data_IF_938264867000
#
_entry.id   IF_938264867000
#
_cell.length_a   1.000
_cell.length_b   1.000
_cell.length_c   1.000
_cell.angle_alpha   90.00
_cell.angle_beta   90.00
_cell.angle_gamma   90.00
#
_symmetry.space_group_name_H-M   'P 1'
#
loop_
_entity.id
_entity.type
_entity.pdbx_description
1 polymer ?
#
# COMPACT_ATOMS: atom_id res chain seq x y z
N UNK A 1 -8.46 6.92 -15.96
CA UNK A 1 -7.33 7.23 -14.75
C UNK A 1 -7.78 6.27 -14.01
N UNK A 2 -6.28 5.53 -13.43
CA UNK A 2 -6.94 4.85 -12.14
C UNK A 2 -6.26 5.79 -10.73
N UNK A 3 -6.53 4.88 -9.51
CA UNK A 3 -6.21 5.27 -8.59
C UNK A 3 -5.29 4.48 -7.91
N UNK A 4 -4.05 5.02 -7.30
CA UNK A 4 -3.01 4.50 -6.74
C UNK A 4 -3.28 4.87 -4.65
N UNK A 5 -3.85 4.45 -3.96
CA UNK A 5 -4.07 4.62 -2.71
C UNK A 5 -3.05 4.15 -1.76
N UNK A 6 -2.47 5.24 -1.17
CA UNK A 6 -1.21 4.80 -0.03
C UNK A 6 -0.84 5.63 0.81
N UNK A 7 -0.02 5.68 1.94
CA UNK A 7 0.55 6.16 2.87
C UNK A 7 0.02 5.08 4.19
N UNK A 8 1.03 6.20 4.91
CA UNK A 8 1.29 5.27 6.45
C UNK A 8 0.24 4.51 7.10
N UNK A 9 0.47 3.29 7.37
CA UNK A 9 -0.27 2.76 8.16
C UNK A 9 -1.04 3.45 9.15
N UNK A 10 -2.59 3.08 9.49
CA UNK A 10 -2.97 3.54 10.13
C UNK A 10 -4.00 5.22 10.07
N UNK A 11 -3.62 5.65 8.63
CA UNK A 11 -3.86 6.22 7.78
C UNK A 11 -4.98 7.02 7.72
N UNK A 12 -5.75 5.86 7.63
CA UNK A 12 -6.91 5.83 7.19
C UNK A 12 -7.58 5.11 6.00
N UNK A 13 -6.36 5.17 5.10
CA UNK A 13 -6.14 4.37 3.63
C UNK A 13 -7.38 3.23 3.76
N UNK A 14 -7.85 2.09 4.55
CA UNK A 14 -8.96 1.82 3.84
C UNK A 14 -10.58 2.62 3.65
N UNK A 15 -10.90 3.62 4.65
CA UNK A 15 -11.82 4.18 4.41
C UNK A 15 -11.82 5.18 3.11
N UNK A 16 -10.68 5.67 2.30
CA UNK A 16 -10.18 5.92 1.25
C UNK A 16 -10.93 4.13 0.36
N UNK A 17 -10.11 3.43 0.59
CA UNK A 17 -10.40 2.40 -0.71
C UNK A 17 -11.79 2.33 -0.60
N UNK A 18 -12.84 2.42 1.05
CA UNK A 18 -14.30 2.36 0.77
C UNK A 18 -14.51 3.27 -0.03
N UNK A 19 -14.45 4.88 0.14
CA UNK A 19 -15.09 5.73 -0.51
C UNK A 19 -14.87 5.22 -2.07
N UNK A 20 -13.44 4.83 -2.41
CA UNK A 20 -13.43 4.84 -3.67
C UNK A 20 -14.18 3.67 -4.78
N UNK A 21 -14.05 2.43 -3.98
CA UNK A 21 -14.80 1.35 -4.41
C UNK A 21 -16.07 1.91 -4.46
N UNK A 22 -16.64 2.53 -3.64
CA UNK A 22 -18.65 3.13 -3.64
C UNK A 22 -18.71 4.53 -4.78
N UNK A 23 -17.59 4.83 -5.42
CA UNK A 23 -17.26 5.60 -6.78
C UNK A 23 -17.47 4.76 -7.94
N UNK A 24 -17.44 3.54 -7.83
CA UNK A 24 -17.68 2.76 -9.01
C UNK A 24 -15.95 2.37 -9.66
N UNK A 25 -14.46 2.42 -8.68
CA UNK A 25 -13.48 1.56 -9.00
C UNK A 25 -13.61 0.37 -8.54
N UNK A 26 -12.96 -0.48 -9.61
CA UNK A 26 -12.96 -2.16 -9.16
C UNK A 26 -11.63 -1.89 -8.25
N UNK A 27 -11.64 -3.29 -7.30
CA UNK A 27 -10.59 -2.85 -6.27
C UNK A 27 -9.76 -4.26 -6.52
N UNK A 28 -10.28 -5.50 -7.14
CA UNK A 28 -9.59 -6.32 -7.80
C UNK A 28 -10.57 -7.89 -7.47
N UNK A 29 -10.99 -8.99 -7.69
CA UNK A 29 -11.44 -9.47 -7.68
C UNK A 29 -11.25 -10.00 -6.13
N UNK A 30 -12.70 -10.33 -5.07
CA UNK A 30 -12.87 -11.06 -3.96
C UNK A 30 -11.96 -11.70 -3.73
N UNK A 31 -11.33 -12.73 -3.94
CA UNK A 31 -10.83 -14.01 -3.56
C UNK A 31 -9.12 -13.71 -3.90
N UNK A 32 -9.02 -12.12 -4.37
CA UNK A 32 -7.85 -11.66 -4.04
C UNK A 32 -7.95 -10.73 -2.77
N UNK A 33 -8.55 -10.16 -2.58
CA UNK A 33 -8.50 -9.25 -1.43
C UNK A 33 -8.16 -9.62 -0.29
N UNK A 34 -7.53 -9.14 0.50
CA UNK A 34 -7.00 -9.51 2.21
C UNK A 34 -8.19 -9.82 2.73
N UNK A 35 -8.61 -10.94 3.60
CA UNK A 35 -9.65 -10.70 4.22
C UNK A 35 -9.55 -10.83 5.23
N UNK A 36 -11.58 -10.51 6.08
CA UNK A 36 -11.26 -9.30 7.11
C UNK A 36 -10.39 -10.01 8.04
N UNK A 37 -10.20 -9.52 8.97
CA UNK A 37 -8.93 -9.76 10.07
C UNK A 37 -9.85 -8.76 11.86
N UNK A 38 -9.86 -9.21 12.87
CA UNK A 38 -10.14 -8.41 14.06
C UNK A 38 -9.73 -7.19 14.14
N UNK A 39 -8.47 -6.38 13.68
CA UNK A 39 -8.56 -5.08 13.30
C UNK A 39 -9.29 -4.31 12.33
N UNK A 40 -9.57 -5.37 11.39
CA UNK A 40 -10.68 -4.48 10.16
C UNK A 40 -11.52 -5.60 9.81
N UNK A 41 -13.05 -5.86 10.77
CA UNK A 41 -13.78 -6.59 10.32
C UNK A 41 -14.37 -6.46 9.22
N UNK A 42 -14.65 -5.55 8.32
CA UNK A 42 -15.17 -5.39 7.17
C UNK A 42 -14.01 -5.85 6.06
N UNK A 43 -13.05 -6.11 6.31
CA UNK A 43 -12.14 -6.33 4.99
C UNK A 43 -11.06 -5.63 4.59
N UNK A 44 -10.23 -6.20 3.75
CA UNK A 44 -9.05 -5.12 3.57
C UNK A 44 -9.44 -4.85 2.06
N UNK A 45 -8.96 -3.95 1.50
CA UNK A 45 -8.82 -3.59 0.23
C UNK A 45 -7.36 -3.85 -0.36
N UNK A 46 -6.91 -4.19 0.61
CA UNK A 46 -5.21 -4.69 -0.52
C UNK A 46 -5.69 -6.04 -0.70
N UNK A 47 -4.82 -5.78 -2.00
CA UNK A 47 -4.72 -7.23 -2.77
C UNK A 47 -3.25 -8.24 -2.38
N UNK A 48 -3.68 -9.38 -1.99
CA UNK A 48 -2.65 -10.07 -1.28
C UNK A 48 -1.42 -10.24 -2.47
N UNK A 49 -1.46 -10.37 -3.44
CA UNK A 49 -0.74 -10.57 -4.85
C UNK A 49 -0.12 -8.93 -4.50
N UNK A 50 -0.13 -8.16 -4.60
CA UNK A 50 -0.38 -6.42 -4.59
C UNK A 50 1.31 -6.38 -3.43
N UNK A 51 0.70 -6.47 -2.04
CA UNK A 51 1.07 -6.93 -0.81
C UNK A 51 2.36 -7.58 -0.81
N UNK A 52 2.55 -8.66 -1.11
CA UNK A 52 3.26 -9.92 -1.56
C UNK A 52 4.86 -9.58 -2.18
N UNK A 53 4.34 -8.60 -3.58
CA UNK A 53 5.09 -7.90 -4.05
C UNK A 53 5.83 -7.02 -3.69
N UNK A 54 5.03 -5.72 -2.97
CA UNK A 54 5.67 -5.12 -2.14
C UNK A 54 6.74 -5.68 -0.54
N UNK A 55 5.95 -6.41 -0.30
CA UNK A 55 6.58 -7.35 0.70
C UNK A 55 8.21 -7.86 0.58
N UNK A 56 8.16 -8.35 -0.96
CA UNK A 56 9.26 -8.75 -1.53
C UNK A 56 10.24 -7.05 -1.93
N UNK A 57 9.86 -6.22 -2.51
CA UNK A 57 10.82 -5.43 -2.83
C UNK A 57 11.23 -4.61 -1.44
N UNK A 58 10.55 -4.71 -0.44
CA UNK A 58 11.06 -4.01 0.75
C UNK A 58 12.47 -4.90 1.31
N UNK A 59 11.77 -6.35 1.14
CA UNK A 59 13.21 -7.52 1.33
C UNK A 59 14.00 -7.26 0.69
N UNK A 60 14.36 -6.65 -0.67
CA UNK A 60 15.32 -6.58 -1.37
C UNK A 60 17.18 -5.59 -1.02
N UNK A 61 15.85 -4.76 -0.15
CA UNK A 61 16.54 -3.71 0.81
C UNK A 61 16.94 -3.77 1.98
N UNK A 62 16.51 -5.39 2.78
CA UNK A 62 16.73 -5.32 4.14
C UNK A 62 15.87 -4.66 4.66
N UNK A 63 14.72 -4.44 4.58
CA UNK A 63 13.56 -3.39 4.78
C UNK A 63 12.44 -3.94 5.26
N UNK A 64 11.44 -3.92 5.98
CA UNK A 64 9.93 -3.87 6.42
C UNK A 64 9.28 -3.10 6.56
N UNK A 65 7.94 -3.31 6.63
CA UNK A 65 6.95 -1.65 6.81
C UNK A 65 6.94 -1.45 8.27
N UNK A 66 7.83 -2.35 9.07
CA UNK A 66 7.71 -1.52 11.01
C UNK A 66 9.52 -1.56 10.87
N UNK A 67 10.18 -1.80 9.85
CA UNK A 67 11.66 -1.68 10.24
C UNK A 67 12.14 -1.12 8.85
N UNK A 68 11.60 -0.01 8.32
CA UNK A 68 12.24 1.08 7.09
C UNK A 68 13.50 1.42 7.00
N UNK A 69 14.30 0.39 6.21
CA UNK A 69 15.50 1.21 6.08
C UNK A 69 15.65 2.24 5.78
N UNK A 70 17.13 2.96 6.10
CA UNK A 70 17.49 4.86 5.61
C UNK A 70 17.51 4.65 4.36
N UNK A 71 18.35 3.68 3.75
CA UNK A 71 18.57 3.88 2.26
C UNK A 71 18.13 3.22 1.62
N UNK A 72 16.61 3.67 1.10
CA UNK A 72 15.97 3.42 0.43
C UNK A 72 15.67 4.02 -0.88
N UNK A 73 16.25 3.38 -2.08
CA UNK A 73 16.96 3.99 -3.60
C UNK A 73 15.91 4.52 -4.16
N UNK A 74 16.17 5.92 -3.73
CA UNK A 74 15.16 7.12 -4.63
C UNK A 74 15.06 6.74 -6.11
N UNK A 75 16.28 6.07 -6.41
CA UNK A 75 15.99 5.37 -8.13
C UNK A 75 16.50 4.19 -8.03
N UNK A 76 15.72 3.22 -8.54
CA UNK A 76 16.10 1.56 -9.09
C UNK A 76 15.18 1.18 -9.50
N UNK A 77 15.63 0.32 -10.76
CA UNK A 77 14.94 -0.86 -11.78
C UNK A 77 14.37 -2.03 -10.66
N UNK A 78 13.11 -2.36 -10.74
CA UNK A 78 12.59 -3.32 -9.82
C UNK A 78 13.44 -4.49 -10.69
N UNK A 79 13.53 -5.50 -10.51
CA UNK A 79 14.18 -7.28 -10.78
C UNK A 79 12.65 -7.35 -12.20
N UNK A 80 13.47 -7.59 -12.98
CA UNK A 80 12.42 -7.87 -14.06
C UNK A 80 10.96 -8.46 -14.00
N UNK A 81 11.34 -9.87 -13.05
CA UNK A 81 10.51 -11.28 -12.41
C UNK A 81 9.68 -9.88 -12.00
N UNK A 82 9.62 -9.33 -10.70
CA UNK A 82 8.67 -8.62 -9.67
C UNK A 82 8.27 -7.39 -10.90
N UNK A 83 8.65 -6.62 -11.72
CA UNK A 83 8.25 -5.89 -12.65
C UNK A 83 7.21 -6.16 -13.53
N UNK A 84 7.42 -7.84 -14.27
CA UNK A 84 6.79 -8.21 -14.87
C UNK A 84 5.68 -8.88 -14.09
N UNK A 85 5.36 -9.21 -12.91
CA UNK A 85 4.48 -9.50 -12.13
C UNK A 85 2.77 -8.34 -11.76
N UNK A 86 3.41 -7.28 -11.31
CA UNK A 86 2.96 -6.08 -11.16
C UNK A 86 2.14 -5.79 -12.87
N UNK A 87 2.89 -5.79 -13.86
CA UNK A 87 2.13 -5.76 -15.58
C UNK A 87 1.14 -6.59 -15.63
N UNK A 88 1.99 -7.92 -15.24
CA UNK A 88 0.19 -9.15 -15.26
C UNK A 88 -0.68 -8.76 -14.59
N UNK A 89 -0.60 -8.03 -13.11
CA UNK A 89 -1.73 -7.99 -12.37
C UNK A 89 -2.57 -6.63 -12.83
N UNK A 90 -2.07 -5.82 -13.37
CA UNK A 90 -2.26 -4.85 -13.75
C UNK A 90 -3.64 -5.01 -14.83
N UNK A 91 -2.97 -5.91 -15.82
CA UNK A 91 -3.74 -5.92 -17.22
C UNK A 91 -4.39 -7.05 -16.78
N UNK A 92 -4.62 -7.18 -15.71
CA UNK A 92 -6.22 -8.30 -15.95
C UNK A 92 -7.17 -7.28 -14.99
N UNK A 93 -6.99 -5.97 -14.41
CA UNK A 93 -7.48 -5.45 -13.80
C UNK A 93 -7.83 -4.30 -15.10
N UNK A 94 -7.26 -4.12 -15.77
CA UNK A 94 -7.59 -2.88 -17.24
C UNK A 94 -8.91 -3.49 -17.77
N UNK A 95 -9.58 -4.94 -18.12
CA UNK A 95 -10.78 -5.10 -18.45
C UNK A 95 -11.45 -4.34 -17.84
N UNK A 96 -11.68 -4.07 -15.99
CA UNK A 96 -12.52 -3.82 -14.96
C UNK A 96 -12.27 -2.05 -14.81
N UNK A 97 -12.39 -1.49 -15.95
CA UNK A 97 -12.12 0.20 -16.27
C UNK A 97 -13.38 1.11 -15.04
N UNK A 98 -13.32 2.31 -14.20
CA UNK A 98 -12.03 2.39 -13.79
C UNK A 98 -11.54 1.35 -12.68
N UNK A 99 -9.77 1.19 -12.14
CA UNK A 99 -9.88 0.30 -11.19
C UNK A 99 -9.01 1.09 -10.31
N UNK A 100 -8.61 0.51 -8.79
CA UNK A 100 -7.48 1.04 -8.02
C UNK A 100 -7.12 0.12 -7.25
N UNK A 101 -5.64 0.04 -6.87
CA UNK A 101 -4.39 -0.64 -6.30
C UNK A 101 -4.19 0.03 -4.93
N UNK A 102 -4.50 -0.50 -3.69
CA UNK A 102 -4.19 0.32 -2.24
C UNK A 102 -3.33 -0.93 -1.42
N UNK A 103 -2.08 -0.20 -0.98
CA UNK A 103 -1.10 -1.00 0.06
C UNK A 103 -0.91 0.29 0.56
N UNK A 104 -0.30 0.27 1.83
CA UNK A 104 0.09 1.43 2.64
C UNK A 104 1.19 1.32 2.35
N UNK A 105 2.29 0.05 2.27
CA UNK A 105 3.24 0.21 2.07
C UNK A 105 4.12 0.67 0.41
N UNK A 106 3.04 1.03 -0.07
CA UNK A 106 3.04 1.57 -2.02
C UNK A 106 3.77 3.12 -0.92
N UNK A 107 3.94 3.61 0.28
CA UNK A 107 4.29 5.18 0.64
C UNK A 107 6.14 4.77 0.66
N UNK A 108 6.29 3.46 1.15
CA UNK A 108 7.93 3.46 1.21
C UNK A 108 8.28 2.47 -0.28
N UNK A 109 7.46 2.17 -1.02
CA UNK A 109 7.82 1.40 -2.06
C UNK A 109 7.86 2.27 -3.65
N UNK A 110 6.87 3.54 -3.44
CA UNK A 110 6.55 3.98 -4.47
C UNK A 110 7.23 4.58 -5.64
N UNK A 111 8.49 4.57 -5.52
CA UNK A 111 9.38 5.06 -6.40
C UNK A 111 9.61 3.80 -7.87
N UNK A 112 9.42 2.52 -7.36
CA UNK A 112 8.94 1.73 -7.89
C UNK A 112 7.48 1.84 -8.72
N UNK A 113 6.78 2.01 -8.36
CA UNK A 113 5.47 2.44 -8.57
C UNK A 113 4.95 3.74 -9.25
N UNK A 114 5.88 4.79 -9.07
CA UNK A 114 5.42 6.12 -9.81
C UNK A 114 5.93 6.17 -11.05
N UNK A 115 7.51 5.74 -11.59
CA UNK A 115 8.44 5.84 -12.72
C UNK A 115 8.01 4.76 -13.74
N UNK A 116 7.28 3.75 -13.72
CA UNK A 116 6.87 2.66 -14.27
C UNK A 116 5.27 2.88 -14.79
N UNK A 117 3.98 3.42 -13.84
CA UNK A 117 2.79 3.09 -13.40
C UNK A 117 2.54 4.68 -13.68
N UNK A 118 2.93 5.53 -14.49
CA UNK A 118 2.28 6.86 -14.55
C UNK A 118 0.91 7.00 -15.08
N UNK A 119 -0.03 6.14 -15.23
CA UNK A 119 -1.33 6.28 -15.47
C UNK A 119 -2.20 6.15 -14.24
N UNK A 120 -1.22 6.01 -13.19
CA UNK A 120 -2.03 5.79 -12.08
C UNK A 120 -2.26 7.54 -11.05
N UNK A 121 -3.22 7.88 -11.01
CA UNK A 121 -3.03 9.59 -10.01
C UNK A 121 -3.27 9.08 -8.27
N UNK A 122 -1.90 9.08 -7.47
CA UNK A 122 -1.84 8.92 -6.19
C UNK A 122 -2.85 9.87 -5.31
N UNK A 123 -3.09 8.74 -4.59
CA UNK A 123 -3.96 9.31 -3.51
C UNK A 123 -3.71 9.38 -2.15
N UNK A 124 -2.56 10.21 -0.90
CA UNK A 124 -1.84 9.87 -0.10
C UNK A 124 -2.81 9.78 1.14
N UNK A 125 -2.91 9.17 2.31
CA UNK A 125 -3.45 9.34 3.23
C UNK A 125 -2.73 9.80 4.18
N UNK A 126 -3.43 10.89 5.11
CA UNK A 126 -2.17 11.60 5.83
C UNK A 126 -3.53 11.78 6.79
N UNK A 127 -2.57 11.61 8.02
CA UNK A 127 -3.31 12.01 9.84
C UNK A 127 -2.27 12.05 10.55
N UNK A 128 -2.65 12.95 11.71
CA UNK A 128 -1.93 13.70 12.75
C UNK A 128 -0.69 12.59 12.85
N UNK A 129 0.21 12.25 13.09
CA UNK A 129 1.40 11.77 13.43
C UNK A 129 1.38 10.78 14.78
N UNK A 130 0.85 11.80 15.98
CA UNK A 130 0.46 11.42 16.91
C UNK A 130 -0.92 10.62 17.26
N UNK A 131 -2.03 10.41 16.27
CA UNK A 131 -2.73 9.92 16.15
C UNK A 131 -2.34 8.26 15.68
N UNK A 132 -1.75 8.06 14.88
CA UNK A 132 -0.93 7.10 14.21
C UNK A 132 -0.09 6.40 15.31
N UNK A 133 0.66 7.22 15.86
CA UNK A 133 1.39 5.86 16.36
C UNK A 133 0.55 5.52 17.65
N UNK A 134 -0.16 6.41 18.39
CA UNK A 134 -1.10 5.82 19.11
C UNK A 134 -1.96 4.42 18.47
N UNK A 135 -2.35 4.68 17.30
CA UNK A 135 -3.31 3.47 16.55
C UNK A 135 -1.88 2.27 16.71
N UNK A 136 -1.17 2.69 15.88
CA UNK A 136 -0.08 1.30 16.30
C UNK A 136 0.34 0.97 17.55
N UNK A 137 0.39 1.62 18.64
CA UNK A 137 0.83 1.08 19.87
C UNK A 137 -0.66 -0.07 20.01
N UNK A 138 -1.45 0.71 19.92
CA UNK A 138 -3.22 0.01 20.55
C UNK A 138 -3.21 -0.97 19.45
N UNK A 139 -2.81 -1.05 18.31
CA UNK A 139 -2.77 -2.75 17.15
C UNK A 139 -1.41 -3.51 17.13
N UNK A 140 -0.46 -3.10 17.17
CA UNK A 140 0.49 -4.09 17.03
C UNK A 140 1.52 -3.81 18.75
N UNK A 141 1.70 -3.49 19.57
CA UNK A 141 1.95 -3.13 20.67
C UNK A 141 3.89 -2.11 20.59
N UNK A 142 3.68 -1.52 19.52
CA UNK A 142 4.73 -0.68 19.02
C UNK A 142 4.83 0.06 20.19
N UNK A 143 6.21 0.88 20.41
CA UNK A 143 6.58 2.28 21.03
C UNK A 143 5.88 3.24 20.04
N UNK A 144 5.84 4.49 21.13
CA UNK A 144 4.98 5.60 20.46
C UNK A 144 6.06 6.20 19.60
N UNK A 145 7.25 6.26 20.25
CA UNK A 145 8.58 6.61 19.22
C UNK A 145 8.75 6.20 17.87
N UNK A 146 8.83 4.55 17.74
CA UNK A 146 8.62 3.95 16.78
C UNK A 146 7.45 4.17 15.73
N UNK A 147 6.24 4.80 16.25
CA UNK A 147 4.85 4.82 15.26
C UNK A 147 4.97 6.25 14.72
N UNK A 148 6.39 7.34 15.59
CA UNK A 148 6.12 8.54 14.95
C UNK A 148 7.20 8.44 14.00
N UNK A 149 8.21 7.98 14.32
CA UNK A 149 9.48 7.45 13.23
C UNK A 149 8.98 7.07 11.93
N UNK A 150 8.09 5.74 12.45
CA UNK A 150 7.39 5.63 10.57
C UNK A 150 6.29 6.44 10.22
N UNK A 151 5.97 7.21 10.81
CA UNK A 151 5.16 8.16 10.13
C UNK A 151 5.98 9.03 8.86
N UNK A 152 6.75 9.40 9.50
CA UNK A 152 7.77 10.39 8.36
C UNK A 152 8.74 9.81 7.40
N UNK A 153 8.47 8.19 7.14
CA UNK A 153 8.79 7.95 6.16
C UNK A 153 7.64 7.54 4.80
#
# INVERSE_FOLDING_TARGET
>A
MNLLILGMHRSGTSVLGRIVTRLGFYPGPEEQLMPPLEENPTGFWERRDIRDINDKILKLHDSSWDCPTKNFPTRSKLPKELSHNIATILSRMESQYPYFVKDPRISLTGNYWFSKYSRFLPILAIRNPIEVAHSLKKRNSLPLELGLALWEK
#
